data_IF_314257609231
#
_entry.id   IF_314257609231
#
_cell.length_a   1.000
_cell.length_b   1.000
_cell.length_c   1.000
_cell.angle_alpha   90.00
_cell.angle_beta   90.00
_cell.angle_gamma   90.00
#
_symmetry.space_group_name_H-M   'P 1'
#
loop_
_entity.id
_entity.type
_entity.pdbx_description
1 polymer ?
#
# COMPACT_ATOMS: atom_id res chain seq x y z
N UNK A 1 -18.11 -7.73 25.23
CA UNK A 1 -16.39 -6.91 24.95
C UNK A 1 -17.04 -5.15 25.27
N UNK A 2 -15.78 -4.28 25.65
CA UNK A 2 -16.03 -2.96 26.04
C UNK A 2 -15.68 -2.33 24.30
N UNK A 3 -15.71 -1.39 23.81
CA UNK A 3 -15.17 -1.29 22.40
C UNK A 3 -13.82 -0.75 22.83
N UNK A 4 -13.93 -0.06 24.28
CA UNK A 4 -12.05 0.08 24.18
C UNK A 4 -10.87 -0.89 23.80
N UNK A 5 -11.35 -2.24 24.11
CA UNK A 5 -10.29 -3.38 23.79
C UNK A 5 -9.82 -3.35 22.48
N UNK A 6 -10.52 -2.61 21.76
CA UNK A 6 -10.03 -2.34 20.21
C UNK A 6 -9.47 -0.96 20.24
N UNK A 7 -10.14 -0.03 20.25
CA UNK A 7 -9.99 1.19 19.86
C UNK A 7 -8.31 1.61 20.60
N UNK A 8 -8.02 1.11 22.07
CA UNK A 8 -6.79 1.05 23.40
C UNK A 8 -5.49 0.84 22.31
N UNK A 9 -5.72 -0.14 21.49
CA UNK A 9 -4.31 -0.85 21.17
C UNK A 9 -3.92 -0.42 19.90
N UNK A 10 -5.50 0.10 19.11
CA UNK A 10 -5.51 1.06 17.71
C UNK A 10 -4.87 2.40 17.66
N UNK A 11 -4.77 2.94 19.05
CA UNK A 11 -4.66 4.07 18.81
C UNK A 11 -2.89 4.25 19.58
N UNK A 12 -2.90 2.81 20.18
CA UNK A 12 -0.93 3.23 20.55
C UNK A 12 -0.28 2.38 19.44
N UNK A 13 -1.05 2.23 18.98
CA UNK A 13 -0.51 1.40 17.03
C UNK A 13 -0.13 2.73 16.72
N UNK A 14 -1.05 3.34 16.66
CA UNK A 14 -0.98 4.93 15.74
C UNK A 14 -0.17 5.66 15.83
N UNK A 15 0.00 6.07 17.15
CA UNK A 15 0.39 6.77 17.32
C UNK A 15 2.48 6.86 18.17
N UNK A 16 2.46 5.47 18.50
CA UNK A 16 3.84 5.09 18.16
C UNK A 16 4.65 4.81 16.85
N UNK A 17 3.85 4.61 15.86
CA UNK A 17 4.27 4.51 14.28
C UNK A 17 4.25 6.24 13.68
N UNK A 18 3.38 7.00 14.20
CA UNK A 18 3.84 8.26 13.77
C UNK A 18 5.21 8.90 14.84
N UNK A 19 5.40 8.47 16.24
CA UNK A 19 6.58 9.20 16.60
C UNK A 19 7.68 7.93 16.64
N UNK A 20 7.60 7.24 16.16
CA UNK A 20 8.80 6.12 15.73
C UNK A 20 8.88 5.17 14.26
N UNK A 21 8.56 4.17 14.30
CA UNK A 21 8.35 3.36 12.85
C UNK A 21 6.93 2.79 13.54
N UNK A 22 6.68 2.09 11.69
CA UNK A 22 5.49 1.34 11.62
C UNK A 22 5.58 0.10 12.30
N UNK A 23 6.84 -0.92 12.31
CA UNK A 23 7.15 -1.63 12.89
C UNK A 23 6.87 -2.17 14.38
N UNK A 24 7.67 -0.07 14.96
CA UNK A 24 7.60 -0.45 16.76
C UNK A 24 6.06 0.19 17.09
N UNK A 25 5.14 1.00 16.20
CA UNK A 25 3.95 0.82 16.15
C UNK A 25 2.74 -0.22 16.38
N UNK A 26 2.96 -1.21 15.62
CA UNK A 26 2.30 -2.63 15.42
C UNK A 26 2.74 -3.67 16.76
N UNK A 27 4.22 -3.54 16.82
CA UNK A 27 4.84 -4.17 18.38
C UNK A 27 3.97 -3.20 19.39
N UNK A 28 4.25 -2.12 19.70
CA UNK A 28 3.59 -1.72 20.77
C UNK A 28 2.09 -2.16 20.65
N UNK A 29 1.21 -1.74 19.59
CA UNK A 29 -0.11 -2.35 19.35
C UNK A 29 -0.50 -3.73 20.23
N UNK A 30 0.64 -4.35 19.61
CA UNK A 30 0.00 -6.00 20.03
C UNK A 30 0.46 -6.24 21.69
N UNK A 31 1.65 -5.45 22.33
CA UNK A 31 1.74 -5.75 23.38
C UNK A 31 0.74 -5.26 24.67
N UNK A 32 0.34 -3.88 23.98
CA UNK A 32 -1.19 -3.27 24.92
C UNK A 32 -2.22 -4.23 24.95
N UNK A 33 -2.29 -4.67 23.43
CA UNK A 33 -3.41 -6.07 23.25
C UNK A 33 -3.49 -6.98 23.93
N UNK A 34 -1.70 -7.77 24.18
CA UNK A 34 -1.70 -8.38 24.96
C UNK A 34 -1.99 -8.30 26.60
N UNK A 35 -1.34 -7.06 27.08
CA UNK A 35 -1.61 -6.62 28.43
C UNK A 35 -2.99 -6.28 28.98
N UNK A 36 -3.55 -5.79 28.30
CA UNK A 36 -5.53 -5.48 28.43
C UNK A 36 -6.50 -6.72 28.97
N UNK A 37 -5.77 -7.89 27.51
CA UNK A 37 -6.30 -9.56 27.42
C UNK A 37 -6.20 -9.87 29.16
N UNK A 38 -4.91 -9.77 28.95
CA UNK A 38 -3.97 -10.21 30.32
C UNK A 38 -4.96 -9.88 31.93
N UNK A 39 -5.18 -8.63 31.37
CA UNK A 39 -5.50 -7.62 33.06
C UNK A 39 -6.69 -7.97 33.32
N UNK A 40 -7.45 -8.04 31.85
CA UNK A 40 -9.10 -8.38 32.63
C UNK A 40 -9.64 -10.12 32.35
N UNK A 41 -8.22 -11.04 32.37
CA UNK A 41 -8.79 -12.89 33.21
C UNK A 41 -9.54 -12.87 31.82
N UNK A 42 -9.80 -12.59 30.37
CA UNK A 42 -10.65 -12.85 29.51
C UNK A 42 -10.15 -13.78 28.76
N UNK A 43 -8.27 -14.25 28.71
CA UNK A 43 -7.82 -15.34 28.05
C UNK A 43 -6.69 -15.53 28.82
N UNK A 44 -6.48 -16.84 28.48
CA UNK A 44 -5.38 -17.28 29.14
C UNK A 44 -4.13 -16.94 28.41
N UNK A 45 -2.95 -16.91 29.09
CA UNK A 45 -1.77 -16.72 28.38
C UNK A 45 -1.53 -17.82 27.02
N UNK A 46 -1.62 -19.05 27.13
CA UNK A 46 -1.65 -19.97 26.36
C UNK A 46 -2.83 -19.73 25.08
N UNK A 47 -3.85 -19.55 25.47
CA UNK A 47 -4.94 -18.82 24.48
C UNK A 47 -4.38 -17.90 23.65
N UNK A 48 -3.73 -16.78 24.64
CA UNK A 48 -3.28 -15.36 23.52
C UNK A 48 -2.28 -15.86 22.81
N UNK A 49 -1.18 -16.86 22.96
CA UNK A 49 0.02 -17.50 22.10
C UNK A 49 -0.75 -18.19 20.94
N UNK A 50 -1.63 -18.91 20.99
CA UNK A 50 -2.39 -19.76 20.27
C UNK A 50 -2.83 -18.90 18.60
N UNK A 51 -3.81 -18.23 19.68
CA UNK A 51 -4.60 -16.85 18.78
C UNK A 51 -3.09 -15.98 18.27
N UNK A 52 -2.52 -15.78 18.66
CA UNK A 52 -1.15 -14.86 17.68
C UNK A 52 -0.54 -15.73 16.71
N UNK A 53 -0.50 -17.05 16.75
CA UNK A 53 0.67 -18.17 16.20
C UNK A 53 -1.02 -18.43 14.70
N UNK A 54 -1.84 -18.39 15.55
CA UNK A 54 -2.87 -18.40 13.98
C UNK A 54 -2.91 -17.74 13.09
N UNK A 55 -3.32 -16.33 13.74
CA UNK A 55 -2.92 -15.30 12.86
C UNK A 55 -2.18 -14.56 12.51
N UNK A 56 -0.62 -15.16 12.68
CA UNK A 56 0.84 -15.45 11.92
C UNK A 56 0.85 -16.27 10.81
N UNK A 57 0.16 -17.92 11.29
CA UNK A 57 0.01 -18.84 9.97
C UNK A 57 -0.81 -18.03 8.90
N UNK A 58 -2.38 -17.21 9.35
CA UNK A 58 -3.28 -17.00 8.15
C UNK A 58 -2.58 -15.94 7.73
N UNK A 59 -1.74 -14.84 7.48
CA UNK A 59 -0.93 -14.25 6.92
C UNK A 59 0.64 -14.81 6.11
N UNK A 60 0.48 -16.24 6.37
CA UNK A 60 1.15 -16.90 5.55
C UNK A 60 1.38 -17.29 3.67
N UNK A 61 0.06 -17.49 3.77
CA UNK A 61 -0.11 -17.07 2.24
C UNK A 61 -0.16 -15.85 1.73
N UNK A 62 -0.39 -14.06 2.52
CA UNK A 62 -0.02 -12.79 2.23
C UNK A 62 1.43 -13.02 1.97
N UNK A 63 2.06 -13.68 2.75
CA UNK A 63 4.01 -13.66 3.31
C UNK A 63 4.13 -14.26 1.91
N UNK A 64 3.94 -15.34 1.07
CA UNK A 64 4.16 -16.07 -0.02
C UNK A 64 3.23 -15.31 -1.46
N UNK A 65 2.68 -14.24 -1.26
CA UNK A 65 2.42 -13.71 -2.50
C UNK A 65 3.12 -12.07 -2.72
N UNK A 66 3.34 -11.82 -1.38
CA UNK A 66 4.25 -10.56 -1.41
C UNK A 66 5.40 -10.83 -1.92
N UNK A 67 6.24 -11.95 -1.29
CA UNK A 67 7.54 -12.12 -1.94
C UNK A 67 7.22 -12.29 -3.43
N UNK A 68 6.72 -12.86 -4.14
CA UNK A 68 6.26 -13.27 -5.78
C UNK A 68 5.61 -12.14 -6.15
N UNK A 69 4.97 -11.00 -5.87
CA UNK A 69 4.77 -9.50 -6.00
C UNK A 69 5.91 -8.49 -6.01
N UNK A 70 7.21 -8.93 -5.52
CA UNK A 70 8.32 -8.28 -4.86
C UNK A 70 9.48 -8.90 -6.35
N UNK A 71 9.20 -10.41 -6.66
CA UNK A 71 10.04 -11.12 -7.85
C UNK A 71 9.75 -10.55 -8.87
N UNK A 72 8.26 -10.61 -9.24
CA UNK A 72 7.99 -9.49 -10.69
C UNK A 72 8.23 -8.13 -10.88
N UNK A 73 8.20 -7.53 -9.63
CA UNK A 73 8.69 -6.05 -9.53
C UNK A 73 9.71 -5.71 -9.60
N UNK A 74 10.67 -6.44 -9.12
CA UNK A 74 11.99 -6.47 -9.52
C UNK A 74 12.63 -6.75 -11.20
N UNK A 75 11.82 -8.10 -11.69
CA UNK A 75 11.80 -8.40 -13.11
C UNK A 75 11.17 -6.86 -13.80
N UNK A 76 10.04 -6.36 -13.96
CA UNK A 76 9.79 -5.51 -14.13
C UNK A 76 10.60 -4.01 -14.19
N UNK A 77 11.30 -3.86 -13.29
CA UNK A 77 12.61 -3.05 -12.98
C UNK A 77 13.91 -3.19 -13.89
N UNK A 78 14.20 -4.43 -13.62
CA UNK A 78 15.36 -4.83 -15.03
C UNK A 78 15.00 -5.16 -16.31
N UNK A 79 13.98 -5.15 -16.20
CA UNK A 79 13.14 -4.69 -18.04
C UNK A 79 13.21 -3.57 -18.59
N UNK A 80 13.39 -2.25 -17.37
CA UNK A 80 13.16 -0.77 -17.83
C UNK A 80 11.94 -0.54 -18.34
N UNK A 81 10.95 -1.17 -17.42
CA UNK A 81 9.35 -0.95 -18.01
C UNK A 81 8.69 0.24 -17.73
N UNK A 82 9.43 1.05 -16.74
CA UNK A 82 9.20 1.96 -16.67
C UNK A 82 9.77 3.12 -17.60
N UNK A 83 10.76 2.99 -18.17
CA UNK A 83 11.15 4.19 -18.85
C UNK A 83 10.57 3.27 -20.59
N UNK A 84 10.32 2.89 -20.60
CA UNK A 84 9.36 2.42 -22.36
C UNK A 84 8.32 2.61 -21.62
N UNK A 85 7.55 2.78 -20.87
CA UNK A 85 5.79 3.11 -20.53
C UNK A 85 5.92 4.85 -20.67
N UNK A 86 7.15 5.31 -20.25
CA UNK A 86 7.50 6.84 -20.50
C UNK A 86 8.06 7.19 -21.72
N UNK A 87 8.40 6.85 -22.24
CA UNK A 87 8.70 7.41 -23.51
C UNK A 87 7.87 6.95 -24.68
N UNK A 88 6.70 6.10 -24.56
CA UNK A 88 5.85 6.09 -25.24
C UNK A 88 4.43 7.11 -25.18
N UNK A 89 4.41 7.56 -23.86
CA UNK A 89 3.77 8.68 -23.38
C UNK A 89 4.01 10.52 -23.45
N UNK A 90 5.64 10.04 -23.32
CA UNK A 90 6.03 11.08 -23.60
C UNK A 90 5.48 12.57 -24.60
N UNK A 91 4.95 11.94 -25.79
CA UNK A 91 4.72 12.80 -26.85
C UNK A 91 3.04 13.02 -26.47
N UNK A 92 2.28 12.21 -25.53
CA UNK A 92 0.94 12.54 -25.15
C UNK A 92 1.03 13.74 -24.04
N UNK A 93 2.49 13.66 -23.54
CA UNK A 93 2.40 14.56 -22.01
C UNK A 93 2.40 16.29 -22.30
N UNK A 94 2.51 16.37 -23.43
CA UNK A 94 2.35 18.14 -23.78
C UNK A 94 1.36 18.86 -23.18
N UNK A 95 1.77 19.83 -22.60
CA UNK A 95 1.30 21.36 -22.12
C UNK A 95 0.36 20.99 -20.33
N UNK A 96 -0.84 21.39 -20.15
CA UNK A 96 -1.69 21.62 -19.82
C UNK A 96 -2.14 20.34 -18.82
N UNK A 97 -1.92 19.40 -19.79
CA UNK A 97 -2.41 18.38 -19.63
C UNK A 97 -1.81 17.11 -18.76
N UNK A 98 -0.43 17.60 -18.53
CA UNK A 98 0.96 16.88 -17.75
C UNK A 98 0.15 16.17 -16.52
N UNK A 99 -0.54 16.67 -15.52
CA UNK A 99 -0.99 16.29 -14.45
C UNK A 99 -1.59 14.75 -14.87
N UNK A 100 -2.78 15.05 -15.92
CA UNK A 100 -4.20 13.96 -16.31
C UNK A 100 -3.42 13.32 -16.85
N UNK A 101 -2.31 13.37 -17.65
CA UNK A 101 -1.43 12.60 -18.48
C UNK A 101 -0.61 11.02 -17.48
N UNK A 102 -0.20 12.07 -16.77
CA UNK A 102 1.04 10.97 -15.66
C UNK A 102 -0.38 10.57 -14.66
N UNK A 103 -1.17 11.07 -14.15
CA UNK A 103 -2.40 10.51 -13.20
C UNK A 103 -2.52 8.93 -14.07
N UNK A 104 -3.38 9.28 -15.12
CA UNK A 104 -3.48 7.78 -16.10
C UNK A 104 -2.72 7.17 -16.03
N UNK A 105 -1.39 7.38 -16.34
CA UNK A 105 -0.13 6.70 -16.97
C UNK A 105 0.39 5.68 -15.54
N UNK A 106 0.35 6.39 -14.48
CA UNK A 106 0.93 5.98 -13.27
C UNK A 106 -0.47 4.82 -12.92
N UNK A 107 -1.60 5.16 -12.95
CA UNK A 107 -3.11 4.45 -12.58
C UNK A 107 -3.11 3.30 -13.08
N UNK A 108 -2.82 3.02 -14.72
CA UNK A 108 -2.81 1.94 -15.68
C UNK A 108 -1.11 0.93 -15.10
N UNK A 109 -0.15 1.81 -15.35
CA UNK A 109 1.17 1.30 -14.89
C UNK A 109 0.84 0.33 -13.37
N UNK A 110 0.33 1.29 -11.96
CA UNK A 110 0.41 0.66 -11.00
C UNK A 110 -0.69 -0.54 -10.70
N UNK A 111 -2.22 -0.31 -11.62
CA UNK A 111 -2.34 -1.43 -12.07
C UNK A 111 -2.25 -2.92 -12.14
N UNK A 112 -1.06 -2.82 -13.38
CA UNK A 112 -0.38 -3.78 -13.64
C UNK A 112 0.74 -4.62 -13.33
N UNK A 113 1.14 -3.43 -12.10
CA UNK A 113 2.27 -4.10 -11.27
C UNK A 113 1.87 -4.12 -9.66
N UNK A 114 1.02 -3.48 -9.52
CA UNK A 114 0.11 -3.90 -7.70
C UNK A 114 1.24 -2.37 -7.05
N UNK A 115 2.16 -2.32 -7.25
CA UNK A 115 3.47 -1.68 -6.47
C UNK A 115 2.48 -0.10 -6.64
N UNK A 116 2.85 0.47 -5.74
CA UNK A 116 2.67 2.38 -5.10
C UNK A 116 3.64 2.56 -5.30
N UNK A 117 4.74 2.14 -4.39
CA UNK A 117 6.15 3.02 -3.59
C UNK A 117 7.32 2.80 -4.88
N UNK A 118 7.48 2.25 -5.51
CA UNK A 118 8.55 1.99 -6.74
C UNK A 118 8.07 2.89 -7.70
N UNK A 119 7.06 2.51 -8.16
CA UNK A 119 6.17 3.97 -9.18
C UNK A 119 6.56 5.11 -9.32
N UNK A 120 6.36 5.64 -7.67
CA UNK A 120 6.69 7.02 -7.42
C UNK A 120 8.42 7.03 -7.36
N UNK A 121 8.79 6.37 -6.38
CA UNK A 121 10.24 6.80 -6.46
C UNK A 121 10.68 6.79 -8.30
N UNK A 122 10.47 6.16 -8.60
CA UNK A 122 10.91 5.95 -10.58
C UNK A 122 10.40 7.39 -10.69
N UNK A 123 9.23 7.23 -10.88
CA UNK A 123 8.68 8.70 -11.66
C UNK A 123 8.47 10.03 -11.64
N UNK A 124 9.16 9.98 -10.16
CA UNK A 124 9.33 11.87 -9.93
C UNK A 124 10.22 12.28 -9.63
N UNK A 125 11.48 11.60 -10.03
CA UNK A 125 12.59 12.17 -10.60
C UNK A 125 12.62 12.71 -12.04
N UNK A 126 11.68 12.16 -13.16
CA UNK A 126 11.38 11.90 -14.19
C UNK A 126 10.48 13.35 -14.15
N UNK A 127 9.17 13.46 -13.90
CA UNK A 127 8.42 13.99 -14.03
C UNK A 127 8.61 15.38 -13.44
N UNK A 128 9.13 15.71 -12.67
CA UNK A 128 10.00 16.87 -11.65
C UNK A 128 10.41 17.75 -12.61
N UNK A 129 11.56 17.41 -13.59
CA UNK A 129 12.19 17.92 -14.36
C UNK A 129 11.71 18.14 -15.23
N UNK A 130 10.27 17.49 -16.30
CA UNK A 130 9.47 17.67 -17.32
C UNK A 130 8.27 18.83 -17.05
N UNK A 131 7.74 19.01 -15.80
CA UNK A 131 6.65 20.23 -15.23
C UNK A 131 7.60 21.05 -15.26
N UNK A 132 8.93 21.50 -14.77
CA UNK A 132 9.15 22.49 -14.70
C UNK A 132 9.77 23.06 -16.12
N UNK A 133 10.14 21.98 -16.89
CA UNK A 133 10.52 22.60 -18.46
C UNK A 133 8.92 23.05 -18.88
N UNK A 134 7.90 22.65 -18.75
CA UNK A 134 6.54 22.78 -19.67
C UNK A 134 6.03 23.94 -18.46
N UNK A 135 6.61 24.42 -17.68
CA UNK A 135 6.06 25.81 -16.62
C UNK A 135 4.35 24.91 -16.46
N UNK A 136 4.79 23.70 -15.83
CA UNK A 136 3.39 23.32 -15.06
C UNK A 136 4.06 23.05 -13.57
N UNK A 137 3.42 23.02 -12.59
CA UNK A 137 3.86 23.03 -10.77
C UNK A 137 3.84 21.91 -10.66
N UNK A 138 5.53 21.58 -10.06
CA UNK A 138 6.38 20.25 -9.68
C UNK A 138 5.44 19.58 -8.94
N UNK A 139 4.77 20.37 -8.02
CA UNK A 139 4.02 19.92 -6.70
C UNK A 139 2.45 19.17 -7.13
N UNK A 140 1.97 19.93 -8.12
CA UNK A 140 0.65 19.23 -8.55
C UNK A 140 0.85 17.75 -9.97
N UNK A 141 2.26 17.76 -9.90
CA UNK A 141 2.77 16.84 -10.99
C UNK A 141 2.83 15.66 -9.90
N UNK A 142 4.01 16.44 -8.93
CA UNK A 142 4.17 15.03 -8.15
C UNK A 142 2.80 14.66 -7.36
N UNK A 143 1.92 15.38 -6.76
CA UNK A 143 0.66 14.73 -6.68
C UNK A 143 -0.52 14.48 -7.54
N UNK A 144 -0.37 13.98 -8.96
CA UNK A 144 -0.37 12.81 -10.14
C UNK A 144 0.03 11.96 -9.90
N UNK A 145 1.46 11.49 -9.61
CA UNK A 145 2.04 10.44 -9.61
C UNK A 145 1.23 9.68 -8.43
N UNK A 146 1.75 10.48 -7.36
CA UNK A 146 0.86 9.82 -5.96
C UNK A 146 -0.69 8.98 -6.32
N UNK A 147 -1.52 10.20 -6.70
CA UNK A 147 -2.78 9.52 -6.86
C UNK A 147 -3.06 8.78 -7.99
N UNK A 148 -2.21 8.90 -9.41
CA UNK A 148 -2.39 7.50 -10.11
C UNK A 148 -2.12 6.48 -9.11
N UNK A 149 -0.71 6.35 -9.29
CA UNK A 149 -0.14 5.25 -8.32
C UNK A 149 -1.09 4.61 -7.31
N UNK A 150 -1.99 5.32 -6.30
CA UNK A 150 -2.71 4.96 -5.32
C UNK A 150 -3.80 4.47 -5.69
N UNK A 151 -4.71 4.83 -6.74
CA UNK A 151 -5.28 4.34 -7.46
C UNK A 151 -5.29 3.45 -8.35
N UNK A 152 -4.10 3.15 -8.64
CA UNK A 152 -3.69 1.61 -9.75
C UNK A 152 -3.89 0.94 -8.48
N UNK A 153 -2.85 1.04 -7.75
CA UNK A 153 -2.36 0.04 -6.80
C UNK A 153 -3.54 -0.62 -5.87
N UNK A 154 -4.77 0.01 -5.50
CA UNK A 154 -5.91 -0.40 -4.92
C UNK A 154 -6.77 -0.36 -5.15
N UNK A 155 -6.73 -0.72 -6.92
CA UNK A 155 -7.57 -1.63 -7.48
C UNK A 155 -7.19 -2.57 -8.54
N UNK A 156 -6.03 -2.70 -8.12
CA UNK A 156 -5.81 -4.38 -8.81
C UNK A 156 -5.74 -5.35 -8.00
N UNK A 157 -6.02 -6.39 -8.37
CA UNK A 157 -6.30 -7.81 -7.75
C UNK A 157 -5.47 -7.89 -6.87
N UNK A 158 -3.81 -7.95 -6.99
CA UNK A 158 -2.55 -8.12 -5.84
C UNK A 158 -2.24 -6.88 -5.69
N UNK A 159 -2.50 -6.21 -5.68
CA UNK A 159 -2.05 -5.35 -4.52
C UNK A 159 -1.60 -5.39 -3.35
N UNK A 160 -0.70 -5.10 -2.71
CA UNK A 160 -0.20 -5.18 -1.74
C UNK A 160 -1.24 -4.74 -0.11
N UNK A 161 -1.73 -3.50 -0.42
CA UNK A 161 -3.04 -3.33 0.34
C UNK A 161 -4.83 -3.72 0.10
N UNK A 162 -4.90 -4.29 -1.07
CA UNK A 162 -5.68 -4.92 -1.62
C UNK A 162 -5.75 -6.60 -0.92
N UNK A 163 -4.66 -7.04 -1.00
CA UNK A 163 -4.44 -8.37 -0.35
C UNK A 163 -4.86 -8.53 1.25
N UNK A 164 -3.80 -7.69 1.70
CA UNK A 164 -3.77 -7.59 3.15
C UNK A 164 -5.78 -6.90 3.81
N UNK A 165 -5.62 -5.94 3.32
CA UNK A 165 -7.56 -5.72 3.37
C UNK A 165 -8.15 -6.74 3.09
N UNK A 166 -8.33 -7.72 2.18
CA UNK A 166 -9.22 -8.75 2.41
C UNK A 166 -9.21 -10.26 2.99
N UNK A 167 -8.10 -10.20 3.34
CA UNK A 167 -7.47 -11.12 4.25
C UNK A 167 -8.09 -10.46 5.54
N UNK A 168 -8.11 -9.26 6.11
CA UNK A 168 -7.97 -9.05 7.08
C UNK A 168 -9.74 -8.90 7.46
N UNK A 169 -10.53 -8.49 6.63
CA UNK A 169 -11.97 -8.26 6.10
C UNK A 169 -11.86 -10.10 6.21
N UNK A 170 -11.43 -11.27 5.67
CA UNK A 170 -11.89 -12.50 5.51
C UNK A 170 -12.67 -12.30 4.20
N UNK A 171 -12.57 -11.66 3.04
CA UNK A 171 -13.32 -11.67 1.69
C UNK A 171 -12.47 -12.12 0.60
N UNK A 172 -12.89 -12.10 -0.63
CA UNK A 172 -11.94 -12.15 -1.64
C UNK A 172 -11.57 -11.09 -1.97
N UNK A 173 -10.44 -10.92 -2.29
CA UNK A 173 -9.85 -9.89 -3.22
C UNK A 173 -10.88 -8.90 -4.08
N UNK A 174 -11.32 -10.10 -4.98
CA UNK A 174 -12.08 -9.83 -6.14
C UNK A 174 -13.45 -9.25 -5.90
N UNK A 175 -13.64 -9.70 -3.95
CA UNK A 175 -14.77 -8.78 -4.02
C UNK A 175 -15.15 -7.18 -3.67
N UNK A 176 -13.75 -7.44 -2.68
CA UNK A 176 -12.81 -6.19 -2.28
C UNK A 176 -12.55 -5.12 -3.81
N UNK A 177 -11.92 -5.45 -4.76
CA UNK A 177 -11.46 -4.93 -6.07
C UNK A 177 -13.36 -3.95 -6.44
N UNK A 178 -13.81 -5.23 -6.72
CA UNK A 178 -15.23 -4.36 -7.32
C UNK A 178 -16.33 -3.46 -6.41
N UNK A 179 -15.75 -3.66 -4.90
CA UNK A 179 -16.38 -2.47 -4.36
C UNK A 179 -15.57 -0.91 -4.27
N UNK A 180 -14.47 -1.25 -4.91
CA UNK A 180 -13.33 -0.01 -5.09
C UNK A 180 -13.27 0.39 -6.42
N UNK A 181 -13.59 -0.41 -7.02
CA UNK A 181 -14.23 0.02 -8.90
C UNK A 181 -15.48 1.36 -8.62
N UNK A 182 -15.51 1.85 -8.87
CA UNK A 182 -17.04 2.81 -8.85
C UNK A 182 -17.76 2.04 -10.16
#
# INVERSE_FOLDING_TARGET
>A
AHPWNFLLPLIVMIVLSLISDVLMGAAGGVIVAFAMYFIEKKMTFKELLTTCFDGAMSMGFVFVLSVLAFAVQNANIELGLAEYVISITEPIMQGGFLPAAVFIVCGIYAYATGCFWDLAAIIIPIVIPLANAMGVDPILASAAVFSGAAFGSNTCLYGDGVIMCAQGCQIKSLDLMTTTLP
#
